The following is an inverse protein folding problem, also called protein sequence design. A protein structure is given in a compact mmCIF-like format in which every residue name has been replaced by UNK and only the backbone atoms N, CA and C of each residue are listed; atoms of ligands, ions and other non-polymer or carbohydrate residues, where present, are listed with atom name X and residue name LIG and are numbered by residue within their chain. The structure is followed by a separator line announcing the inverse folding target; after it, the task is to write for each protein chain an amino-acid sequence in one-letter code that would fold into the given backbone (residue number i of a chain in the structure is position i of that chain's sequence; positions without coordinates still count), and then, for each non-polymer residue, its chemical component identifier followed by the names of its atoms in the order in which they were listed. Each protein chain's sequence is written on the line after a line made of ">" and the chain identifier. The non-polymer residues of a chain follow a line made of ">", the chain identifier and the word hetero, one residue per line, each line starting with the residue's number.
data_IF_816283791611
#
_entry.id   IF_816283791611
#
_cell.length_a   1.000
_cell.length_b   1.000
_cell.length_c   1.000
_cell.angle_alpha   90.00
_cell.angle_beta   90.00
_cell.angle_gamma   90.00
#
_symmetry.space_group_name_H-M   'P 1'
#
loop_
_entity.id
_entity.type
_entity.pdbx_description
1 polymer ?
#
# COMPACT_ATOMS: atom_id res chain seq x y z
N UNK A 1 -27.07 -3.72 2.77
CA UNK A 1 -25.72 -3.87 2.01
C UNK A 1 -24.98 -2.46 2.12
N UNK A 2 -25.49 -0.92 2.20
CA UNK A 2 -24.58 0.03 1.83
C UNK A 2 -23.70 0.27 3.39
N UNK A 3 -24.36 0.44 4.58
CA UNK A 3 -23.56 0.37 5.94
C UNK A 3 -22.58 -0.46 6.21
N UNK A 4 -22.57 -1.91 5.61
CA UNK A 4 -21.89 -2.95 5.74
C UNK A 4 -20.99 -2.90 4.69
N UNK A 5 -20.68 -2.36 3.62
CA UNK A 5 -19.78 -1.93 2.19
C UNK A 5 -19.34 -0.77 3.03
N UNK A 6 -19.83 0.25 3.44
CA UNK A 6 -18.60 1.43 4.20
C UNK A 6 -17.99 1.08 5.34
N UNK A 7 -18.36 -0.23 5.94
CA UNK A 7 -17.74 -0.67 7.59
C UNK A 7 -16.28 -1.53 6.95
N UNK A 8 -16.61 -2.66 5.98
CA UNK A 8 -15.57 -3.16 5.12
C UNK A 8 -14.80 -2.15 4.55
N UNK A 9 -15.19 -1.11 3.73
CA UNK A 9 -14.45 -0.51 2.72
C UNK A 9 -13.61 0.58 3.89
N UNK A 10 -13.88 1.21 5.15
CA UNK A 10 -12.98 1.74 6.37
C UNK A 10 -12.16 0.65 6.96
N UNK A 11 -12.52 -0.42 7.13
CA UNK A 11 -12.00 -1.53 7.73
C UNK A 11 -10.19 -1.68 6.85
N UNK A 12 -10.75 -1.36 5.60
CA UNK A 12 -9.47 -2.08 4.23
C UNK A 12 -8.33 -0.35 4.47
N UNK A 13 -9.09 0.35 4.32
CA UNK A 13 -8.11 2.03 4.67
C UNK A 13 -7.02 1.86 5.40
N UNK A 14 -7.99 1.09 6.73
CA UNK A 14 -6.61 1.24 7.54
C UNK A 14 -5.97 -0.02 7.92
N UNK A 15 -6.27 -0.92 7.19
CA UNK A 15 -5.44 -2.24 7.13
C UNK A 15 -4.38 -1.82 6.11
N UNK A 16 -5.33 -0.63 4.99
CA UNK A 16 -3.98 -0.81 3.98
C UNK A 16 -3.06 0.55 4.05
N UNK A 17 -3.16 1.26 5.13
CA UNK A 17 -2.63 2.38 6.08
C UNK A 17 -1.36 1.69 6.81
N UNK A 18 -1.96 0.69 7.87
CA UNK A 18 -1.17 -0.13 8.56
C UNK A 18 0.08 -0.94 7.63
N UNK A 19 -0.42 -1.38 7.02
CA UNK A 19 0.22 -2.13 6.19
C UNK A 19 1.23 -1.41 5.42
N UNK A 20 0.80 -0.59 5.19
CA UNK A 20 2.04 0.44 4.38
C UNK A 20 3.02 1.41 5.26
N UNK A 21 2.71 1.84 6.58
CA UNK A 21 3.53 2.10 7.18
C UNK A 21 4.41 1.10 7.78
N UNK A 22 4.09 -0.20 8.05
CA UNK A 22 4.85 -1.34 8.89
C UNK A 22 6.32 -1.56 7.95
N UNK A 23 5.33 -2.05 6.66
CA UNK A 23 6.12 -3.13 5.36
C UNK A 23 6.33 -2.61 4.44
N UNK A 24 5.83 -1.06 4.08
CA UNK A 24 6.55 -0.54 3.05
C UNK A 24 7.92 -0.16 2.57
N UNK A 25 8.54 -0.17 1.39
CA UNK A 25 9.92 -0.08 1.54
C UNK A 25 10.20 1.34 1.66
N UNK A 26 11.22 1.76 3.03
CA UNK A 26 12.12 3.08 2.96
C UNK A 26 13.32 3.39 2.31
N UNK A 27 13.70 4.43 1.40
CA UNK A 27 14.84 4.44 0.94
C UNK A 27 15.19 6.25 1.76
N UNK A 28 16.47 6.50 1.74
CA UNK A 28 16.89 7.44 2.40
C UNK A 28 18.21 7.79 0.90
N UNK A 29 18.50 8.78 1.04
CA UNK A 29 19.15 9.55 -0.21
C UNK A 29 20.57 10.26 0.55
N UNK A 30 21.75 9.46 0.88
CA UNK A 30 23.06 10.27 1.78
C UNK A 30 23.49 11.70 1.28
N UNK A 31 22.87 12.48 -0.48
CA UNK A 31 23.67 12.82 -0.67
C UNK A 31 22.71 13.98 -0.44
N UNK A 32 21.36 13.95 -0.78
CA UNK A 32 20.54 15.11 -0.32
C UNK A 32 19.66 15.41 0.88
N UNK A 33 20.24 14.53 1.82
CA UNK A 33 19.92 13.92 3.06
C UNK A 33 17.76 13.92 3.39
N UNK A 34 17.26 12.96 2.65
CA UNK A 34 16.28 13.27 1.98
C UNK A 34 15.42 11.70 1.89
N UNK A 35 14.29 11.33 2.56
CA UNK A 35 13.91 10.08 2.37
C UNK A 35 13.30 10.25 0.74
N UNK A 36 13.41 8.61 0.14
CA UNK A 36 12.91 8.44 -1.08
C UNK A 36 12.14 6.87 -0.92
N UNK A 37 11.33 7.24 -2.36
CA UNK A 37 9.99 5.76 -2.03
C UNK A 37 10.75 4.96 -3.19
N UNK A 38 11.85 5.47 -3.92
CA UNK A 38 12.71 5.05 -5.23
C UNK A 38 14.02 4.32 -4.69
N UNK A 39 14.38 3.28 -4.94
CA UNK A 39 16.05 2.94 -5.29
C UNK A 39 17.40 3.78 -5.69
N UNK A 40 16.96 5.32 -6.38
CA UNK A 40 17.56 6.36 -7.08
C UNK A 40 16.73 6.99 -6.39
N UNK A 41 17.22 8.52 -6.15
CA UNK A 41 16.54 9.43 -5.81
C UNK A 41 16.81 10.10 -6.87
N UNK A 42 15.54 11.23 -7.19
CA UNK A 42 15.70 12.26 -8.30
C UNK A 42 17.15 13.07 -8.78
N UNK A 43 18.34 13.21 -7.63
CA UNK A 43 19.80 14.09 -7.77
C UNK A 43 20.32 12.94 -8.67
N UNK A 44 19.92 11.37 -8.81
CA UNK A 44 20.77 10.41 -9.42
C UNK A 44 21.10 9.80 -8.43
N UNK A 45 21.30 9.59 -6.99
CA UNK A 45 22.29 8.93 -6.49
C UNK A 45 21.36 7.83 -5.82
N UNK A 46 22.31 6.89 -5.94
CA UNK A 46 21.41 5.41 -5.18
C UNK A 46 21.03 5.62 -3.39
N UNK A 47 19.12 5.50 -3.60
CA UNK A 47 19.63 5.47 -1.79
C UNK A 47 19.56 4.20 -0.95
N UNK A 48 19.77 4.47 0.16
CA UNK A 48 19.99 3.17 1.06
C UNK A 48 18.68 3.01 1.87
N UNK A 49 18.46 1.73 1.93
CA UNK A 49 17.41 0.54 2.53
C UNK A 49 17.29 1.03 3.84
N UNK A 50 16.38 1.80 4.63
CA UNK A 50 16.05 2.50 6.15
C UNK A 50 15.18 0.98 6.88
N UNK A 51 14.51 0.14 5.83
CA UNK A 51 13.63 -0.14 6.88
C UNK A 51 11.95 -0.81 5.56
N UNK A 52 11.68 -1.62 6.26
CA UNK A 52 10.44 -2.54 5.59
C UNK A 52 11.01 -3.47 4.11
N UNK A 53 10.19 -3.61 3.36
CA UNK A 53 9.99 -4.75 2.30
C UNK A 53 10.83 -3.66 1.01
N UNK A 54 11.85 -4.03 0.86
CA UNK A 54 12.45 -3.54 -0.54
C UNK A 54 11.78 -3.52 -1.91
N UNK A 55 10.60 -4.56 -2.18
CA UNK A 55 9.69 -4.78 -2.84
C UNK A 55 8.69 -4.25 -3.06
N UNK A 56 8.13 -4.14 -1.68
CA UNK A 56 6.79 -3.57 -1.21
C UNK A 56 6.66 -2.29 -1.09
N UNK A 57 6.10 -1.24 -2.71
CA UNK A 57 5.65 -0.12 -2.54
C UNK A 57 4.29 0.13 -2.54
N UNK A 58 4.09 1.52 -2.62
CA UNK A 58 2.61 1.91 -1.85
C UNK A 58 1.62 1.51 -2.89
N UNK A 59 2.09 1.44 -4.62
CA UNK A 59 1.46 0.73 -5.48
C UNK A 59 0.60 -0.61 -5.52
N UNK A 60 2.24 -1.72 -4.85
CA UNK A 60 1.48 -2.81 -4.73
C UNK A 60 0.61 -3.03 -3.49
N UNK A 61 0.82 -2.49 -2.27
CA UNK A 61 0.18 -2.82 -1.20
C UNK A 61 -1.63 -1.63 -1.72
N UNK A 62 -1.71 -1.02 -2.69
CA UNK A 62 -3.09 -0.12 -2.74
C UNK A 62 -3.96 -1.73 -4.17
N UNK A 63 -3.02 -2.37 -5.11
CA UNK A 63 -3.78 -2.78 -5.64
C UNK A 63 -3.96 -4.13 -4.91
N UNK A 64 -3.55 -5.13 -3.73
CA UNK A 64 -3.87 -6.00 -3.13
C UNK A 64 -4.87 -5.95 -2.30
N UNK A 65 -4.93 -4.56 -1.78
CA UNK A 65 -6.16 -3.97 -1.27
C UNK A 65 -7.62 -3.90 -2.15
N UNK A 66 -7.26 -2.97 -3.43
CA UNK A 66 -8.74 -2.95 -4.32
C UNK A 66 -8.82 -4.71 -5.26
N UNK A 67 -7.93 -5.18 -5.32
CA UNK A 67 -8.31 -6.84 -5.96
C UNK A 67 -9.23 -7.46 -4.77
N UNK A 68 -8.75 -7.32 -3.66
CA UNK A 68 -9.28 -7.94 -2.13
C UNK A 68 -10.49 -7.51 -2.12
N UNK A 69 -10.88 -5.76 -2.28
CA UNK A 69 -12.26 -5.28 -2.30
C UNK A 69 -13.40 -5.52 -3.38
N UNK A 70 -12.40 -5.91 -4.86
CA UNK A 70 -13.62 -5.90 -5.65
C UNK A 70 -13.68 -7.50 -5.95
N UNK A 71 -13.05 -8.71 -4.97
CA UNK A 71 -13.30 -10.03 -5.15
C UNK A 71 -14.66 -10.32 -3.90
N UNK A 72 -14.56 -9.23 -3.42
CA UNK A 72 -15.27 -9.51 -2.08
C UNK A 72 -16.77 -8.80 -2.24
N UNK A 73 -17.06 -7.74 -3.07
CA UNK A 73 -18.22 -7.30 -3.72
C UNK A 73 -18.27 -8.16 -4.48
N UNK A 74 -17.79 -9.08 -5.41
CA UNK A 74 -18.02 -9.73 -6.38
C UNK A 74 -18.81 -11.16 -5.99
N UNK A 75 -18.30 -11.46 -4.65
CA UNK A 75 -18.55 -12.59 -4.26
C UNK A 75 -19.76 -12.23 -3.58
N UNK A 76 -20.66 -10.82 -2.62
CA UNK A 76 -21.46 -10.75 -2.52
C UNK A 76 -22.51 -10.11 -3.34
N UNK A 77 -22.78 -9.55 -4.56
CA UNK A 77 -23.52 -9.59 -5.52
C UNK A 77 -23.76 -10.82 -5.81
N UNK A 78 -22.69 -12.23 -6.41
CA UNK A 78 -23.11 -13.36 -6.26
C UNK A 78 -23.91 -13.96 -5.60
N UNK A 79 -24.13 -13.74 -4.33
CA UNK A 79 -24.70 -14.02 -3.11
C UNK A 79 -26.44 -13.44 -2.99
N UNK A 80 -26.34 -12.51 -3.45
CA UNK A 80 -27.43 -11.74 -3.28
C UNK A 80 -28.28 -11.67 -4.88
N UNK A 81 -27.83 -12.12 -6.06
CA UNK A 81 -28.43 -12.41 -7.40
C UNK A 81 -29.10 -13.95 -6.98
#
# INVERSE_FOLDING_TARGET
>A
LFPLATLIGFAGMIADSMLGASLQGRFHCPRCDRSSEWRRHRCGTATIHRGGLAWLDNDRVNLSATALAAGLSLAAWRRAS
#
